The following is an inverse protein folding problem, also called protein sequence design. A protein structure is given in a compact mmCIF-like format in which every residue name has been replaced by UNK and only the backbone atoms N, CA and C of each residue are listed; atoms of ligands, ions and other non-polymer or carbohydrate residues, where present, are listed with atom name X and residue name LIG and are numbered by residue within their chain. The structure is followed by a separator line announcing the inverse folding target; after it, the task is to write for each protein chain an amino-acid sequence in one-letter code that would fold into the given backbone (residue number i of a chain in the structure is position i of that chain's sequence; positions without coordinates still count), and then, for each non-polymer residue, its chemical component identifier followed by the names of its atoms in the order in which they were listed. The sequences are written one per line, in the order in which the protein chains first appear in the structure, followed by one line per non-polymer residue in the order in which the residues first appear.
data_IF_327203822597
#
_entry.id   IF_327203822597
#
_cell.length_a   1.000
_cell.length_b   1.000
_cell.length_c   1.000
_cell.angle_alpha   90.00
_cell.angle_beta   90.00
_cell.angle_gamma   90.00
#
_symmetry.space_group_name_H-M   'P 1'
#
loop_
_entity.id
_entity.type
_entity.pdbx_description
1 polymer ?
#
# COMPACT_ATOMS: atom_id res chain seq x y z
N UNK A 1 -11.17 -14.99 -12.93
CA UNK A 1 -12.02 -13.78 -12.90
C UNK A 1 -13.28 -14.10 -12.90
N UNK A 2 -13.98 -13.72 -11.77
CA UNK A 2 -15.73 -13.85 -11.73
C UNK A 2 -16.54 -13.50 -13.15
N UNK A 3 -16.59 -14.49 -13.94
CA UNK A 3 -17.00 -14.48 -14.81
C UNK A 3 -18.32 -14.00 -15.12
N UNK A 4 -19.07 -14.61 -14.06
CA UNK A 4 -20.59 -14.16 -13.82
C UNK A 4 -21.00 -12.96 -13.31
N UNK A 5 -20.26 -12.26 -12.19
CA UNK A 5 -20.11 -11.15 -11.70
C UNK A 5 -19.72 -9.90 -13.31
N UNK A 6 -18.95 -10.07 -14.34
CA UNK A 6 -18.59 -9.02 -15.08
C UNK A 6 -19.95 -9.23 -15.80
N UNK A 7 -20.26 -10.54 -16.01
CA UNK A 7 -21.42 -10.75 -17.10
C UNK A 7 -22.68 -9.71 -16.82
N UNK A 8 -22.88 -9.95 -15.06
CA UNK A 8 -24.07 -9.12 -14.49
C UNK A 8 -23.75 -7.77 -14.34
N UNK A 9 -22.27 -7.50 -14.43
CA UNK A 9 -21.96 -5.81 -13.90
C UNK A 9 -22.68 -5.19 -15.35
N UNK A 10 -22.64 -5.88 -16.47
CA UNK A 10 -22.53 -5.37 -18.25
C UNK A 10 -24.06 -5.79 -18.66
N UNK A 11 -24.53 -6.85 -18.00
CA UNK A 11 -26.13 -6.94 -18.72
C UNK A 11 -26.99 -5.66 -17.87
N UNK A 12 -27.69 -5.22 -19.26
CA UNK A 12 -28.71 -3.97 -19.02
C UNK A 12 -29.91 -4.71 -18.15
N UNK A 13 -30.06 -5.70 -17.96
CA UNK A 13 -30.98 -6.50 -17.40
C UNK A 13 -30.96 -6.41 -15.54
N UNK A 14 -29.93 -6.01 -15.53
CA UNK A 14 -29.48 -5.81 -13.46
C UNK A 14 -29.30 -4.18 -13.70
N UNK A 15 -30.17 -3.66 -13.30
CA UNK A 15 -30.46 -2.41 -12.86
C UNK A 15 -29.78 -1.93 -11.67
N UNK A 16 -29.12 -0.55 -11.33
CA UNK A 16 -28.54 0.37 -10.05
C UNK A 16 -30.25 0.35 -9.75
N UNK A 17 -30.03 -0.07 -8.46
CA UNK A 17 -31.38 0.25 -7.44
C UNK A 17 -31.15 1.97 -7.28
N UNK A 18 -32.41 2.70 -7.98
CA UNK A 18 -33.09 3.61 -8.24
C UNK A 18 -32.95 4.68 -6.46
N UNK A 19 -32.39 5.71 -5.87
CA UNK A 19 -33.31 6.35 -4.73
C UNK A 19 -34.09 7.19 -5.44
N UNK A 20 -35.20 7.04 -4.17
CA UNK A 20 -35.98 8.02 -4.27
C UNK A 20 -36.21 9.37 -4.28
N UNK A 21 -36.88 10.00 -4.84
CA UNK A 21 -36.49 11.82 -5.17
C UNK A 21 -37.22 12.28 -3.71
N UNK A 22 -36.43 13.30 -3.49
CA UNK A 22 -36.78 14.44 -2.32
C UNK A 22 -35.81 15.54 -2.55
N UNK A 23 -36.71 16.45 -1.42
CA UNK A 23 -35.85 17.78 -1.96
C UNK A 23 -35.04 18.48 -1.04
N UNK A 24 -34.76 17.81 -0.09
CA UNK A 24 -33.44 17.85 0.99
C UNK A 24 -32.76 16.66 1.48
N UNK A 25 -31.72 17.12 2.34
CA UNK A 25 -31.44 15.56 3.40
C UNK A 25 -30.38 14.34 1.88
N UNK A 26 -29.95 13.72 2.74
CA UNK A 26 -29.35 12.78 2.45
C UNK A 26 -30.01 12.06 0.85
N UNK A 27 -31.30 12.01 1.41
CA UNK A 27 -32.04 11.62 0.17
C UNK A 27 -32.16 11.80 -1.48
N UNK A 28 -32.27 13.80 -1.01
CA UNK A 28 -32.05 14.33 -1.99
C UNK A 28 -30.34 14.04 -2.83
N UNK A 29 -29.33 13.77 -2.19
CA UNK A 29 -27.93 13.79 -2.39
C UNK A 29 -28.01 12.64 -3.17
N UNK A 30 -28.67 10.97 -2.83
CA UNK A 30 -29.04 10.11 -3.62
C UNK A 30 -29.41 10.18 -5.31
N UNK A 31 -30.77 11.10 -4.58
CA UNK A 31 -31.26 11.03 -6.22
C UNK A 31 -30.75 12.11 -7.44
N UNK A 32 -29.59 12.78 -6.47
CA UNK A 32 -28.68 13.49 -7.81
C UNK A 32 -27.54 13.46 -8.15
N UNK A 33 -26.94 12.09 -7.47
CA UNK A 33 -25.75 11.69 -8.25
C UNK A 33 -26.22 10.50 -9.06
N UNK A 34 -24.97 10.08 -9.62
CA UNK A 34 -24.74 9.42 -10.79
C UNK A 34 -24.98 7.69 -10.84
N UNK A 35 -24.50 7.42 -8.88
CA UNK A 35 -24.28 6.02 -8.40
C UNK A 35 -25.47 5.52 -8.36
N UNK A 36 -26.47 5.87 -8.37
CA UNK A 36 -27.85 6.16 -7.95
C UNK A 36 -28.86 5.88 -9.57
N UNK A 37 -28.98 5.82 -10.44
CA UNK A 37 -29.71 6.29 -11.61
C UNK A 37 -29.05 5.51 -12.86
N UNK A 38 -29.67 5.68 -14.13
CA UNK A 38 -29.39 5.13 -14.57
C UNK A 38 -29.75 5.61 -16.37
N UNK A 39 -29.26 5.29 -17.37
CA UNK A 39 -29.78 6.08 -18.85
C UNK A 39 -29.17 7.01 -18.93
N UNK A 40 -29.86 8.20 -19.19
CA UNK A 40 -29.57 9.37 -19.60
C UNK A 40 -28.91 10.09 -18.24
N UNK A 41 -30.22 9.73 -17.16
CA UNK A 41 -29.45 10.77 -16.55
C UNK A 41 -28.44 10.19 -15.62
N UNK A 42 -27.83 8.52 -15.60
CA UNK A 42 -26.28 8.59 -15.04
C UNK A 42 -25.40 8.84 -15.92
N UNK A 43 -25.37 9.34 -17.55
CA UNK A 43 -24.62 9.90 -18.19
C UNK A 43 -24.51 11.28 -18.26
N UNK A 44 -25.87 12.05 -17.85
CA UNK A 44 -25.53 13.50 -17.55
C UNK A 44 -24.93 14.33 -16.23
N UNK A 45 -25.44 13.22 -15.15
CA UNK A 45 -24.42 13.25 -13.70
C UNK A 45 -23.23 13.09 -13.52
N UNK A 46 -22.62 11.62 -14.47
CA UNK A 46 -21.23 11.38 -14.36
C UNK A 46 -20.64 12.25 -15.46
N UNK A 47 -21.05 12.98 -16.31
CA UNK A 47 -20.72 14.05 -16.83
C UNK A 47 -20.20 15.18 -16.13
N UNK A 48 -20.71 15.66 -15.07
CA UNK A 48 -20.67 16.94 -14.09
C UNK A 48 -19.63 16.16 -13.07
N UNK A 49 -19.42 14.73 -12.67
CA UNK A 49 -18.72 14.76 -11.83
C UNK A 49 -17.22 14.27 -12.51
N UNK A 50 -16.86 14.11 -13.94
CA UNK A 50 -15.89 13.90 -14.52
C UNK A 50 -15.13 15.46 -14.59
N UNK A 51 -16.41 16.18 -15.11
CA UNK A 51 -15.56 18.10 -15.53
C UNK A 51 -15.62 18.78 -13.59
N UNK A 52 -15.85 17.75 -12.50
CA UNK A 52 -15.42 18.46 -11.44
C UNK A 52 -14.08 18.24 -10.96
N UNK A 53 -13.61 17.02 -11.65
CA UNK A 53 -12.35 16.30 -11.74
C UNK A 53 -11.18 16.39 -12.85
N UNK A 54 -11.81 16.98 -14.08
CA UNK A 54 -11.14 17.65 -14.70
C UNK A 54 -10.58 19.07 -14.09
N UNK A 55 -8.58 18.77 -14.17
CA UNK A 55 -7.86 19.49 -13.91
C UNK A 55 -6.88 19.80 -12.88
N UNK A 56 -7.74 18.63 -12.14
CA UNK A 56 -7.11 18.22 -10.62
C UNK A 56 -5.74 17.18 -10.80
N UNK A 57 -4.59 17.92 -10.31
CA UNK A 57 -3.33 17.06 -10.41
C UNK A 57 -3.06 16.05 -9.68
N UNK A 58 -3.04 14.89 -10.16
CA UNK A 58 -3.01 13.94 -9.71
C UNK A 58 -1.59 13.73 -8.86
N UNK A 59 -0.58 14.21 -9.35
CA UNK A 59 0.48 14.33 -8.19
C UNK A 59 0.92 15.20 -7.34
N UNK A 60 0.33 16.21 -7.22
CA UNK A 60 -0.05 17.20 -5.83
C UNK A 60 -1.38 16.26 -4.99
N UNK A 61 -1.84 14.89 -5.37
CA UNK A 61 -2.17 14.41 -4.78
C UNK A 61 -1.99 13.46 -3.93
N UNK A 62 -1.60 12.59 -4.90
CA UNK A 62 0.09 11.79 -4.31
C UNK A 62 0.98 12.19 -3.02
N UNK A 63 1.41 13.83 -3.31
CA UNK A 63 2.17 14.08 -2.59
C UNK A 63 1.23 14.67 -1.09
N UNK A 64 0.20 15.23 -1.21
CA UNK A 64 -0.62 15.63 -0.29
C UNK A 64 -0.35 14.67 1.19
N UNK A 65 -0.08 15.26 2.01
CA UNK A 65 -0.29 15.18 3.61
C UNK A 65 -1.28 15.80 4.46
N UNK A 66 -1.84 14.38 5.20
CA UNK A 66 -3.10 14.51 6.02
C UNK A 66 -4.52 13.53 5.85
N UNK A 67 -5.30 13.64 5.85
CA UNK A 67 -6.64 13.14 5.66
C UNK A 67 -6.65 12.92 4.10
N UNK A 68 -6.72 11.84 2.89
CA UNK A 68 -7.55 11.84 1.94
C UNK A 68 -8.33 13.00 1.75
N UNK A 69 -9.29 12.94 2.70
CA UNK A 69 -10.47 13.51 2.12
C UNK A 69 -10.23 15.41 2.03
N UNK A 70 -9.38 15.63 2.95
CA UNK A 70 -9.19 16.87 3.34
C UNK A 70 -8.76 17.76 1.80
N UNK A 71 -6.97 16.43 1.76
CA UNK A 71 -6.57 16.46 0.45
C UNK A 71 -7.51 16.58 -0.86
N UNK A 72 -8.37 16.35 -0.94
CA UNK A 72 -9.12 16.10 -2.02
C UNK A 72 -9.95 17.32 -1.61
N UNK A 73 -11.15 17.66 -0.56
CA UNK A 73 -11.60 18.91 -0.82
C UNK A 73 -10.84 20.07 -0.81
N UNK A 74 -9.32 20.30 -0.72
CA UNK A 74 -8.76 21.61 -0.68
C UNK A 74 -8.25 21.16 -2.44
N UNK A 75 -8.11 20.62 -3.45
CA UNK A 75 -7.86 20.02 -4.28
C UNK A 75 -9.03 20.57 -5.97
N UNK A 76 -9.95 20.42 -5.28
CA UNK A 76 -11.79 20.73 -5.49
C UNK A 76 -12.10 22.67 -5.05
N UNK A 77 -10.87 23.08 -4.46
CA UNK A 77 -10.99 24.44 -4.17
C UNK A 77 -12.09 24.83 -2.55
N UNK A 78 -12.05 23.91 -2.20
CA UNK A 78 -13.16 23.45 -0.94
C UNK A 78 -12.70 23.72 0.51
N UNK A 79 -12.99 24.04 1.56
CA UNK A 79 -12.55 24.25 3.11
C UNK A 79 -11.64 23.25 3.14
N UNK A 80 -10.78 22.71 4.05
CA UNK A 80 -10.61 21.75 4.06
C UNK A 80 -11.19 20.76 5.67
N UNK A 81 -11.68 21.71 6.68
CA UNK A 81 -12.69 21.47 8.13
C UNK A 81 -13.81 20.96 7.60
N UNK A 82 -13.96 20.32 6.34
CA UNK A 82 -15.35 20.01 6.14
C UNK A 82 -15.32 18.38 5.98
N UNK A 83 -14.01 17.81 6.34
CA UNK A 83 -13.88 16.16 6.53
C UNK A 83 -14.71 15.50 7.23
N UNK A 84 -14.84 16.24 8.61
CA UNK A 84 -15.73 15.62 9.95
C UNK A 84 -17.34 15.67 9.38
N UNK A 85 -17.71 16.38 8.10
CA UNK A 85 -19.08 16.69 7.51
C UNK A 85 -19.54 15.53 6.42
N UNK A 86 -18.52 15.14 5.43
CA UNK A 86 -18.21 14.34 4.34
C UNK A 86 -17.93 13.01 5.36
N UNK A 87 -17.38 12.49 6.21
CA UNK A 87 -17.65 11.36 6.93
C UNK A 87 -19.04 10.85 7.25
N UNK A 88 -19.63 11.51 8.04
CA UNK A 88 -20.77 11.80 8.71
C UNK A 88 -22.07 11.41 7.59
N UNK A 89 -21.75 11.79 6.22
CA UNK A 89 -22.30 11.64 4.96
C UNK A 89 -22.23 10.70 4.39
N UNK A 90 -21.04 9.95 4.53
CA UNK A 90 -20.28 8.89 4.14
C UNK A 90 -21.24 7.56 4.64
N UNK A 91 -21.37 7.54 6.13
CA UNK A 91 -22.05 6.89 6.49
C UNK A 91 -23.39 6.17 6.47
N UNK A 92 -24.09 7.43 5.99
CA UNK A 92 -25.64 7.63 5.66
C UNK A 92 -25.67 7.12 3.90
N UNK A 93 -24.53 7.44 3.17
CA UNK A 93 -24.60 7.20 1.92
C UNK A 93 -25.42 6.47 0.95
N UNK A 94 -24.93 5.22 1.45
CA UNK A 94 -25.39 3.88 0.84
C UNK A 94 -27.40 3.76 0.65
N UNK A 95 -27.95 3.67 -0.18
CA UNK A 95 -29.73 3.34 -0.07
C UNK A 95 -30.31 2.39 0.80
N UNK A 96 -29.45 1.18 1.22
CA UNK A 96 -29.62 1.12 2.36
C UNK A 96 -29.57 0.99 3.63
N UNK A 97 -28.45 2.28 3.63
CA UNK A 97 -27.79 2.71 5.18
C UNK A 97 -29.77 3.95 5.83
N UNK A 98 -29.29 3.55 7.20
CA UNK A 98 -30.47 4.36 7.77
C UNK A 98 -30.13 5.89 7.91
N UNK A 99 -30.76 7.42 7.41
CA UNK A 99 -30.59 7.71 7.33
C UNK A 99 -30.43 8.91 8.74
N UNK A 100 -29.79 9.14 9.02
CA UNK A 100 -29.42 10.65 10.49
C UNK A 100 -29.98 11.67 10.64
N UNK A 101 -30.55 12.50 11.42
CA UNK A 101 -30.43 14.13 11.19
C UNK A 101 -29.29 14.48 11.61
N UNK A 102 -28.30 13.68 12.41
CA UNK A 102 -27.29 14.28 12.31
C UNK A 102 -25.90 14.33 10.80
N UNK A 103 -26.39 13.60 10.03
CA UNK A 103 -25.91 13.43 8.99
C UNK A 103 -26.36 14.10 7.92
N UNK A 104 -27.81 14.25 7.78
CA UNK A 104 -28.75 15.29 7.50
C UNK A 104 -28.00 16.77 7.30
N UNK A 105 -27.50 17.43 9.18
CA UNK A 105 -27.30 18.41 9.31
C UNK A 105 -26.07 18.78 9.00
N UNK A 106 -24.97 17.97 8.45
CA UNK A 106 -23.62 17.61 8.07
C UNK A 106 -23.83 17.87 6.53
N UNK A 107 -25.05 17.17 6.03
CA UNK A 107 -24.85 17.52 4.44
C UNK A 107 -25.42 18.92 4.08
N UNK A 108 -26.55 19.57 5.16
CA UNK A 108 -26.60 21.16 5.44
C UNK A 108 -25.40 21.88 5.28
N UNK A 109 -24.11 21.51 6.08
CA UNK A 109 -23.33 22.30 6.23
C UNK A 109 -22.45 22.20 5.18
N UNK A 110 -22.15 20.76 4.05
CA UNK A 110 -21.43 20.62 2.83
C UNK A 110 -21.80 21.29 1.65
N UNK A 111 -23.45 21.15 1.66
CA UNK A 111 -24.29 22.22 0.67
C UNK A 111 -23.52 23.92 1.03
N UNK A 112 -23.44 24.44 1.87
CA UNK A 112 -23.15 25.37 2.00
C UNK A 112 -22.02 25.88 2.25
N UNK A 113 -20.94 24.76 1.71
CA UNK A 113 -19.42 24.92 1.43
C UNK A 113 -19.46 24.90 -0.01
N UNK A 114 -19.90 24.38 -0.73
CA UNK A 114 -20.26 24.57 -2.15
C UNK A 114 -21.23 25.11 -2.51
N UNK A 115 -21.82 26.27 -1.95
CA UNK A 115 -22.23 27.36 -3.31
C UNK A 115 -23.85 27.67 -2.36
N UNK A 116 -24.11 26.27 -1.46
CA UNK A 116 -25.52 26.45 -0.90
C UNK A 116 -27.04 25.96 -2.13
N UNK A 117 -26.60 26.04 -3.48
CA UNK A 117 -27.52 25.32 -4.14
C UNK A 117 -28.13 23.82 -4.57
N UNK A 118 -28.90 23.58 -4.29
CA UNK A 118 -29.01 22.82 -4.46
C UNK A 118 -29.94 22.13 -5.94
N UNK A 119 -28.50 21.37 -6.48
CA UNK A 119 -28.42 21.42 -7.89
C UNK A 119 -27.81 20.27 -8.26
N UNK A 120 -27.53 19.77 -9.59
CA UNK A 120 -26.84 18.38 -9.63
C UNK A 120 -25.40 18.62 -10.02
N UNK A 121 -25.14 19.62 -10.06
CA UNK A 121 -23.18 20.18 -9.88
C UNK A 121 -23.02 20.26 -8.89
N UNK A 122 -23.23 20.40 -7.65
CA UNK A 122 -23.24 20.57 -6.14
C UNK A 122 -23.15 19.05 -5.65
N UNK A 123 -24.41 18.24 -6.32
CA UNK A 123 -24.43 16.51 -5.56
C UNK A 123 -23.60 16.37 -6.13
N UNK A 124 -23.21 16.61 -7.63
CA UNK A 124 -21.71 15.60 -8.28
C UNK A 124 -20.61 16.05 -7.51
N UNK A 125 -19.98 17.20 -6.89
CA UNK A 125 -19.13 17.83 -5.95
C UNK A 125 -19.03 16.83 -4.64
N UNK A 126 -19.94 16.98 -3.97
CA UNK A 126 -20.62 16.11 -2.44
C UNK A 126 -20.41 14.82 -2.62
N UNK A 127 -21.03 14.05 -3.60
CA UNK A 127 -20.73 12.87 -3.89
C UNK A 127 -19.55 12.40 -4.54
N UNK A 128 -18.82 13.24 -5.01
CA UNK A 128 -17.41 12.69 -4.89
C UNK A 128 -16.44 12.75 -3.68
N UNK A 129 -16.20 14.00 -2.94
CA UNK A 129 -15.79 13.40 -1.47
C UNK A 129 -16.12 12.49 -0.94
N UNK A 130 -17.61 12.04 -0.75
CA UNK A 130 -18.09 11.00 0.16
C UNK A 130 -17.60 9.84 -0.89
N UNK A 131 -17.51 9.11 -1.75
CA UNK A 131 -17.31 8.50 -2.55
C UNK A 131 -15.56 8.35 -2.41
N UNK A 132 -15.55 9.16 -2.80
CA UNK A 132 -13.67 9.20 -2.45
C UNK A 132 -13.30 8.55 -1.09
N UNK A 133 -13.93 9.57 -0.03
CA UNK A 133 -13.80 9.36 1.59
C UNK A 133 -13.96 8.01 1.41
N UNK A 134 -15.36 7.39 0.97
CA UNK A 134 -15.09 5.93 1.69
C UNK A 134 -13.90 4.93 0.68
N UNK A 135 -13.79 5.37 -0.62
CA UNK A 135 -12.87 4.55 -1.57
C UNK A 135 -11.83 4.44 -0.79
N UNK A 136 -10.84 5.99 -0.44
CA UNK A 136 -9.58 6.12 0.20
C UNK A 136 -9.53 5.06 1.45
N UNK A 137 -10.47 5.17 2.45
CA UNK A 137 -10.65 4.58 3.53
C UNK A 137 -10.52 3.01 3.53
N UNK A 138 -11.01 2.57 2.57
CA UNK A 138 -10.74 1.45 1.94
C UNK A 138 -9.75 0.16 1.69
N UNK A 139 -8.91 1.62 0.91
CA UNK A 139 -7.44 1.24 0.15
C UNK A 139 -6.56 1.49 0.93
N UNK A 140 -6.74 2.48 2.04
CA UNK A 140 -6.44 2.68 3.61
C UNK A 140 -6.45 1.09 4.61
N UNK A 141 -7.07 0.88 3.67
CA UNK A 141 -7.25 -0.88 4.84
C UNK A 141 -6.51 -1.81 4.01
N UNK A 142 -6.15 -1.79 3.01
CA UNK A 142 -5.64 -2.73 2.04
C UNK A 142 -7.31 -3.26 1.68
N UNK A 143 -8.18 -2.60 1.02
CA UNK A 143 -8.92 -3.41 0.40
C UNK A 143 -8.79 -3.46 -1.20
N UNK A 144 -9.14 -4.36 -1.89
CA UNK A 144 -8.98 -4.56 -3.50
C UNK A 144 -9.81 -5.88 -3.55
N UNK A 145 -10.84 -4.86 -4.93
CA UNK A 145 -10.95 -3.23 -4.68
C UNK A 145 -11.91 -2.62 -3.66
N UNK A 146 -11.62 -1.29 -3.65
CA UNK A 146 -12.01 -0.62 -2.10
C UNK A 146 -13.59 -0.47 -1.83
N UNK A 147 -14.13 -1.54 -2.72
CA UNK A 147 -15.56 -1.68 -2.96
C UNK A 147 -15.88 -2.95 -2.83
N UNK A 148 -16.05 -3.87 -2.23
CA UNK A 148 -15.67 -5.75 -2.73
C UNK A 148 -16.84 -6.45 -3.26
N UNK A 149 -18.47 -5.71 -3.02
CA UNK A 149 -19.63 -5.94 -3.33
C UNK A 149 -20.51 -4.20 -4.03
N UNK A 150 -21.01 -4.99 -5.02
CA UNK A 150 -22.86 -4.11 -5.33
C UNK A 150 -23.97 -4.53 -5.31
N UNK A 151 -24.76 -3.70 -4.74
CA UNK A 151 -25.89 -4.58 -5.64
C UNK A 151 -26.30 -3.53 -6.93
N UNK A 152 -27.60 -4.61 -7.50
CA UNK A 152 -28.31 -4.36 -8.67
C UNK A 152 -29.53 -5.40 -8.16
N UNK A 153 -30.74 -5.00 -8.97
CA UNK A 153 -31.89 -5.23 -9.19
C UNK A 153 -31.77 -5.99 -10.36
N UNK A 154 -32.46 -7.57 -10.05
CA UNK A 154 -32.21 -8.30 -10.89
C UNK A 154 -33.89 -8.19 -12.30
N UNK A 155 -33.83 -8.84 -13.07
CA UNK A 155 -34.84 -8.87 -13.90
C UNK A 155 -36.52 -9.30 -13.56
N UNK A 156 -36.00 -10.16 -12.33
CA UNK A 156 -37.46 -10.53 -11.72
C UNK A 156 -37.56 -9.24 -10.09
N UNK A 157 -36.95 -8.25 -10.15
CA UNK A 157 -37.04 -6.95 -9.30
C UNK A 157 -36.57 -7.09 -7.79
N UNK A 158 -35.70 -8.73 -7.74
CA UNK A 158 -35.44 -8.79 -6.34
C UNK A 158 -33.82 -7.97 -6.45
N UNK A 159 -33.39 -7.53 -5.16
CA UNK A 159 -32.48 -7.05 -5.06
C UNK A 159 -31.15 -7.86 -4.91
N UNK A 160 -30.00 -7.73 -5.82
CA UNK A 160 -28.80 -8.89 -5.44
C UNK A 160 -27.41 -8.66 -5.56
N UNK A 161 -26.57 -9.39 -4.88
CA UNK A 161 -25.10 -8.58 -4.11
C UNK A 161 -24.50 -9.55 -5.41
N UNK A 162 -23.58 -8.20 -6.05
CA UNK A 162 -22.66 -9.11 -6.80
C UNK A 162 -21.28 -8.59 -6.27
N UNK A 163 -20.51 -10.02 -6.49
CA UNK A 163 -18.99 -9.62 -5.59
C UNK A 163 -18.15 -9.26 -6.69
N UNK A 164 -17.45 -8.36 -6.44
CA UNK A 164 -16.27 -7.56 -7.11
C UNK A 164 -15.05 -7.91 -6.55
N UNK A 165 -14.59 -8.88 -5.70
CA UNK A 165 -13.46 -9.39 -5.50
C UNK A 165 -12.82 -9.82 -6.68
N UNK A 166 -11.76 -9.20 -7.13
CA UNK A 166 -10.57 -9.88 -8.18
C UNK A 166 -11.12 -9.45 -9.16
N UNK A 167 -12.26 -8.64 -9.02
CA UNK A 167 -12.15 -7.54 -10.24
C UNK A 167 -11.61 -5.55 -9.79
N UNK A 168 -11.47 -5.36 -11.38
CA UNK A 168 -10.33 -4.04 -11.03
C UNK A 168 -11.30 -3.19 -10.32
N UNK A 169 -10.96 -1.80 -9.61
CA UNK A 169 -11.81 -1.09 -8.92
C UNK A 169 -12.59 -0.15 -10.19
N UNK A 170 -13.92 -0.36 -10.09
CA UNK A 170 -14.53 0.28 -11.16
C UNK A 170 -15.23 -0.49 -12.13
N UNK A 171 -14.83 -2.18 -11.86
CA UNK A 171 -15.61 -2.79 -12.87
C UNK A 171 -16.92 -2.72 -13.35
N UNK A 172 -17.53 -2.72 -14.85
CA UNK A 172 -18.97 -2.62 -14.99
C UNK A 172 -18.93 -1.30 -15.60
N UNK A 173 -20.54 -1.00 -15.99
CA UNK A 173 -20.97 0.54 -16.81
C UNK A 173 -20.84 1.19 -15.86
N UNK A 174 -21.27 1.25 -14.56
CA UNK A 174 -20.94 2.23 -13.37
C UNK A 174 -19.27 2.75 -13.06
N UNK A 175 -18.37 2.62 -13.85
CA UNK A 175 -17.42 2.97 -13.05
C UNK A 175 -17.03 4.32 -12.35
N UNK A 176 -16.44 3.88 -11.33
CA UNK A 176 -16.06 5.33 -10.53
C UNK A 176 -15.43 6.28 -11.29
N UNK A 177 -16.11 7.79 -11.46
CA UNK A 177 -15.30 8.66 -12.16
C UNK A 177 -13.96 9.04 -11.60
N UNK A 178 -13.66 8.86 -10.18
CA UNK A 178 -12.94 9.54 -9.30
C UNK A 178 -11.77 8.54 -9.53
N UNK A 179 -11.73 7.23 -9.84
CA UNK A 179 -10.94 5.74 -9.53
C UNK A 179 -9.33 6.52 -9.62
N UNK A 180 -9.15 7.14 -10.62
CA UNK A 180 -7.62 7.59 -10.57
C UNK A 180 -7.45 8.74 -9.40
N UNK A 181 -7.97 9.38 -9.19
CA UNK A 181 -8.21 10.12 -7.97
C UNK A 181 -7.66 9.35 -6.52
N UNK A 182 -9.01 8.32 -6.14
CA UNK A 182 -9.07 7.80 -5.44
C UNK A 182 -7.62 6.44 -5.47
N UNK A 183 -7.00 6.60 -6.31
CA UNK A 183 -5.66 5.55 -6.42
C UNK A 183 -4.81 6.73 -6.07
N UNK A 184 -4.38 7.80 -6.39
CA UNK A 184 -3.65 8.79 -5.95
C UNK A 184 -3.66 9.19 -4.46
N UNK A 185 -4.90 9.71 -4.06
CA UNK A 185 -4.92 9.52 -2.70
C UNK A 185 -4.72 8.60 -1.46
N UNK A 186 -4.77 7.31 -2.37
CA UNK A 186 -4.49 5.79 -1.87
C UNK A 186 -3.32 5.29 -1.76
N UNK A 187 -2.17 6.12 -2.63
CA UNK A 187 -0.53 5.63 -2.87
C UNK A 187 -0.13 4.73 -1.61
N UNK A 188 0.76 3.48 -1.68
CA UNK A 188 1.22 3.07 -1.23
C UNK A 188 2.06 3.37 0.03
N UNK A 189 2.84 4.90 -0.08
CA UNK A 189 3.91 5.12 1.05
C UNK A 189 2.96 5.76 2.29
N UNK A 190 1.77 5.59 2.46
CA UNK A 190 0.73 5.75 4.03
C UNK A 190 0.31 4.66 3.79
N UNK A 191 0.14 3.80 3.25
CA UNK A 191 -0.06 2.19 3.68
C UNK A 191 0.42 1.91 4.01
N UNK A 192 2.29 1.83 3.84
CA UNK A 192 2.97 1.00 4.90
C UNK A 192 3.37 1.62 6.26
N UNK A 193 3.09 2.88 6.33
CA UNK A 193 3.36 3.09 7.40
C UNK A 193 2.39 2.66 8.49
N UNK A 194 0.72 2.63 7.86
CA UNK A 194 -0.14 2.44 8.81
C UNK A 194 -0.41 0.63 8.62
N UNK A 195 0.28 0.02 7.92
CA UNK A 195 0.33 -1.84 8.04
C UNK A 195 1.29 -1.82 9.53
N UNK A 196 2.38 -0.80 10.15
CA UNK A 196 2.48 -1.11 11.34
C UNK A 196 2.38 -0.72 12.46
N UNK A 197 0.80 -0.39 12.50
CA UNK A 197 -0.39 0.08 13.63
C UNK A 197 -1.04 -0.70 13.52
N UNK A 198 -1.32 -1.35 13.22
CA UNK A 198 -2.61 -2.69 13.65
C UNK A 198 -2.24 -3.61 14.80
N UNK A 199 -3.45 -4.31 15.17
CA UNK A 199 -3.44 -4.88 16.34
C UNK A 199 -2.46 -6.38 16.01
N UNK A 200 -2.43 -6.90 14.67
CA UNK A 200 -1.74 -7.82 14.10
C UNK A 200 -0.14 -7.51 13.80
N UNK A 201 0.88 -8.09 14.13
CA UNK A 201 2.09 -7.53 13.70
C UNK A 201 2.25 -7.85 11.55
N UNK A 202 3.33 -6.86 11.21
CA UNK A 202 2.84 -6.93 9.90
C UNK A 202 3.91 -8.04 9.55
N UNK A 203 3.52 -9.48 8.88
CA UNK A 203 4.30 -10.22 8.53
C UNK A 203 4.96 -9.71 7.32
N UNK A 204 6.21 -9.36 6.72
CA UNK A 204 7.10 -8.89 5.55
C UNK A 204 7.77 -9.79 5.15
N UNK A 205 7.48 -10.40 3.89
CA UNK A 205 8.38 -11.43 3.54
C UNK A 205 9.22 -10.72 2.90
N UNK A 206 10.43 -11.10 2.23
CA UNK A 206 12.01 -10.71 1.42
C UNK A 206 11.61 -11.35 0.67
N UNK A 207 11.92 -10.84 -0.44
CA UNK A 207 12.07 -11.41 -1.97
C UNK A 207 13.66 -10.54 -2.11
N UNK A 208 14.27 -11.32 -3.33
CA UNK A 208 15.67 -10.95 -3.53
C UNK A 208 15.27 -11.32 -5.17
N UNK A 209 14.25 -11.53 -5.83
CA UNK A 209 14.06 -10.72 -7.28
C UNK A 209 12.57 -10.65 -7.50
N UNK A 210 12.42 -10.32 -8.94
CA UNK A 210 11.04 -10.33 -9.55
C UNK A 210 9.91 -11.34 -9.42
N UNK A 211 10.53 -13.08 -9.53
CA UNK A 211 9.72 -13.99 -9.19
C UNK A 211 9.43 -14.46 -7.74
N UNK A 212 10.42 -14.17 -6.88
CA UNK A 212 9.93 -14.32 -5.52
C UNK A 212 9.28 -13.02 -4.90
N UNK A 213 9.34 -11.78 -5.07
CA UNK A 213 8.58 -11.01 -4.80
C UNK A 213 7.27 -10.71 -5.24
N UNK A 214 6.82 -10.94 -6.81
CA UNK A 214 5.24 -11.61 -7.39
C UNK A 214 4.75 -12.99 -7.06
N UNK A 215 5.65 -13.98 -6.83
CA UNK A 215 5.11 -15.24 -5.99
C UNK A 215 4.39 -14.44 -4.45
N UNK A 216 5.17 -13.82 -3.80
CA UNK A 216 4.59 -13.59 -2.62
C UNK A 216 3.54 -12.42 -2.48
N UNK A 217 3.60 -11.47 -3.43
CA UNK A 217 2.15 -10.69 -4.01
C UNK A 217 0.83 -11.62 -4.20
N UNK A 218 1.13 -12.49 -5.07
CA UNK A 218 0.00 -13.82 -5.12
C UNK A 218 -0.31 -14.55 -4.02
N UNK A 219 0.58 -14.83 -2.98
CA UNK A 219 0.34 -15.50 -1.88
C UNK A 219 -0.62 -14.74 -0.94
N UNK A 220 -0.72 -13.08 -1.24
CA UNK A 220 -1.68 -12.15 -0.49
C UNK A 220 -1.18 -11.54 0.43
N UNK A 221 0.39 -11.46 1.12
CA UNK A 221 1.58 -10.52 1.49
C UNK A 221 0.75 -9.08 1.22
N UNK A 222 0.88 -8.42 2.33
CA UNK A 222 0.08 -6.76 2.26
C UNK A 222 1.40 -5.80 1.84
N UNK A 223 3.00 -6.06 2.25
CA UNK A 223 3.85 -5.52 1.66
C UNK A 223 5.11 -6.66 1.05
N UNK A 224 6.32 -6.16 0.62
CA UNK A 224 7.57 -6.53 0.40
C UNK A 224 8.77 -6.12 0.75
N UNK A 225 9.83 -7.02 1.38
CA UNK A 225 10.93 -6.58 1.69
C UNK A 225 12.06 -7.12 1.21
N UNK A 226 13.31 -6.50 0.62
CA UNK A 226 14.21 -6.83 0.14
C UNK A 226 15.54 -7.78 1.32
N UNK A 227 16.08 -9.14 0.48
CA UNK A 227 17.37 -9.13 1.43
C UNK A 227 18.46 -8.83 0.47
N UNK A 228 19.50 -8.21 1.29
CA UNK A 228 20.87 -7.69 0.39
C UNK A 228 21.62 -9.32 0.39
N UNK A 229 21.75 -10.42 1.59
CA UNK A 229 22.64 -11.68 1.37
C UNK A 229 21.88 -12.56 0.03
N UNK A 230 20.46 -12.04 -0.59
CA UNK A 230 19.35 -12.97 -1.32
C UNK A 230 20.10 -12.65 -2.81
N UNK A 231 20.21 -11.19 -2.94
CA UNK A 231 20.80 -10.32 -3.74
C UNK A 231 21.78 -10.30 -3.92
N UNK A 232 22.82 -10.88 -3.51
CA UNK A 232 24.25 -10.36 -3.52
C UNK A 232 24.24 -11.90 -3.88
N UNK A 233 23.81 -13.11 -3.11
CA UNK A 233 24.63 -14.40 -3.73
C UNK A 233 23.56 -14.65 -4.78
N UNK A 234 22.96 -14.10 -5.45
CA UNK A 234 22.15 -14.29 -6.46
C UNK A 234 23.10 -13.33 -7.70
N UNK A 235 23.87 -12.65 -7.42
CA UNK A 235 24.93 -12.23 -8.50
C UNK A 235 26.38 -12.51 -8.05
N UNK A 236 26.83 -13.32 -7.58
CA UNK A 236 28.17 -13.91 -6.95
C UNK A 236 28.46 -12.92 -6.16
N UNK A 237 28.25 -11.95 -5.54
CA UNK A 237 28.89 -10.75 -4.75
C UNK A 237 28.78 -11.62 -2.97
N UNK A 238 29.97 -10.93 -2.76
CA UNK A 238 29.70 -10.93 -0.84
C UNK A 238 28.47 -10.17 -0.42
N UNK A 239 27.76 -10.76 0.69
CA UNK A 239 26.84 -9.63 1.39
C UNK A 239 27.33 -8.75 1.99
N UNK A 240 26.74 -7.21 2.56
CA UNK A 240 27.57 -6.07 3.44
C UNK A 240 28.65 -5.84 2.68
N UNK A 241 29.18 -5.26 1.90
CA UNK A 241 30.21 -5.40 0.97
C UNK A 241 30.29 -3.90 0.05
N UNK A 242 28.83 -3.71 0.05
CA UNK A 242 28.68 -1.90 -0.69
C UNK A 242 28.89 -2.06 -2.20
N UNK A 243 29.32 -3.20 -2.41
CA UNK A 243 29.33 -4.06 -3.99
C UNK A 243 27.54 -4.00 -4.64
N UNK A 244 27.06 -3.83 -4.11
CA UNK A 244 25.40 -4.33 -4.91
C UNK A 244 24.53 -3.13 -5.09
N UNK A 245 25.07 -1.77 -4.97
CA UNK A 245 24.46 -0.33 -5.00
C UNK A 245 23.87 -0.54 -6.32
N UNK A 246 24.42 -0.82 -7.57
CA UNK A 246 23.43 -1.05 -8.39
C UNK A 246 22.44 -1.52 -8.72
N UNK A 247 22.57 -3.01 -8.00
CA UNK A 247 21.63 -4.04 -8.31
C UNK A 247 20.32 -3.84 -7.45
N UNK A 248 20.96 -3.00 -6.16
CA UNK A 248 19.87 -2.30 -5.26
C UNK A 248 19.04 -1.85 -5.81
N UNK A 249 19.68 -0.75 -6.58
CA UNK A 249 18.65 0.05 -7.23
C UNK A 249 17.65 -1.16 -8.34
N UNK A 250 18.52 -1.65 -9.09
CA UNK A 250 18.07 -1.56 -10.35
C UNK A 250 16.77 -2.96 -9.75
N UNK A 251 16.95 -3.88 -8.59
CA UNK A 251 15.65 -4.57 -8.32
C UNK A 251 14.85 -3.51 -7.48
N UNK A 252 15.29 -2.66 -6.53
CA UNK A 252 14.40 -1.36 -6.62
C UNK A 252 13.47 -0.88 -7.27
N UNK A 253 14.09 -0.51 -8.56
CA UNK A 253 12.96 0.24 -9.77
C UNK A 253 12.21 -0.77 -10.34
N UNK A 254 12.52 -2.44 -10.24
CA UNK A 254 11.26 -3.58 -10.42
C UNK A 254 10.32 -3.69 -9.42
N UNK A 255 10.99 -3.78 -8.32
CA UNK A 255 9.65 -3.76 -7.28
C UNK A 255 8.91 -2.72 -6.92
N UNK A 256 9.07 -1.49 -7.45
CA UNK A 256 8.69 -0.88 -6.99
C UNK A 256 7.28 -0.57 -7.93
N UNK A 257 7.26 -1.05 -8.83
CA UNK A 257 5.90 -1.28 -9.38
C UNK A 257 5.13 -2.36 -8.80
N UNK A 258 4.84 -3.20 -8.23
CA UNK A 258 4.17 -3.93 -7.43
C UNK A 258 2.77 -3.52 -7.17
N UNK A 259 2.08 -4.17 -6.64
CA UNK A 259 0.82 -3.31 -6.53
C UNK A 259 0.61 -3.31 -4.59
N UNK A 260 1.73 -3.63 -4.33
CA UNK A 260 1.75 -3.17 -2.46
C UNK A 260 3.01 -2.43 -2.02
N UNK A 261 2.97 -2.41 -1.47
CA UNK A 261 4.73 -1.26 -0.85
C UNK A 261 5.66 -2.05 -0.26
N UNK A 262 6.71 -1.73 -1.06
CA UNK A 262 8.02 -2.51 -0.92
C UNK A 262 9.03 -1.21 -0.01
N UNK A 263 9.79 -2.26 0.59
CA UNK A 263 10.71 -1.67 1.67
C UNK A 263 11.87 -2.45 1.19
N UNK A 264 13.36 -1.63 0.89
CA UNK A 264 14.49 -2.00 0.38
C UNK A 264 15.33 -2.36 1.83
N UNK A 265 16.36 -2.98 1.72
CA UNK A 265 17.71 -3.41 2.54
C UNK A 265 18.44 -3.11 1.76
N UNK A 266 19.15 -1.78 2.52
CA UNK A 266 20.28 -1.05 1.87
C UNK A 266 21.51 -1.02 2.76
N UNK A 267 21.42 -2.20 3.50
CA UNK A 267 22.58 -2.08 4.31
C UNK A 267 23.04 -1.00 5.17
N UNK A 268 23.99 -0.64 5.08
CA UNK A 268 24.76 0.66 6.09
C UNK A 268 24.94 1.94 5.02
N UNK A 269 24.13 1.89 4.03
CA UNK A 269 23.71 3.04 2.81
C UNK A 269 24.70 2.58 1.83
N UNK A 270 24.95 1.31 1.42
CA UNK A 270 25.94 0.91 0.04
C UNK A 270 26.79 1.93 -0.37
N UNK A 271 27.47 2.90 0.42
CA UNK A 271 28.85 3.86 0.34
C UNK A 271 27.94 4.49 -0.71
N UNK A 272 26.63 4.85 -0.70
CA UNK A 272 25.91 5.80 -0.98
C UNK A 272 25.83 7.33 -0.82
N UNK A 273 25.92 8.61 -1.36
CA UNK A 273 25.44 9.99 -0.27
C UNK A 273 24.35 9.54 0.18
N UNK A 274 23.91 9.64 1.41
CA UNK A 274 22.53 9.48 2.13
C UNK A 274 21.56 10.22 1.37
N UNK A 275 21.82 11.58 1.43
CA UNK A 275 20.77 12.40 0.55
C UNK A 275 19.97 11.88 -0.83
N UNK A 276 20.78 11.59 -1.53
CA UNK A 276 21.46 11.40 -2.75
C UNK A 276 20.00 9.98 -3.29
N UNK A 277 20.97 9.05 -1.86
CA UNK A 277 20.37 7.30 -2.50
C UNK A 277 18.67 7.67 -1.88
N UNK A 278 18.40 8.61 -0.72
CA UNK A 278 17.19 8.47 -0.03
C UNK A 278 16.11 9.32 -1.24
N UNK A 279 16.68 10.49 -1.78
CA UNK A 279 15.66 10.78 -2.60
C UNK A 279 16.07 10.23 -3.86
N UNK A 280 16.81 9.69 -4.63
CA UNK A 280 16.51 8.59 -5.14
C UNK A 280 15.43 6.97 -5.53
N UNK A 281 15.40 6.93 -4.16
CA UNK A 281 14.49 5.20 -3.78
C UNK A 281 13.24 5.95 -3.52
N UNK A 282 12.90 6.82 -3.37
CA UNK A 282 11.51 7.87 -2.93
C UNK A 282 11.08 8.31 -4.44
N UNK A 283 11.77 8.76 -5.06
CA UNK A 283 11.38 8.88 -6.62
C UNK A 283 10.93 7.52 -7.42
N UNK A 284 11.76 6.26 -6.99
CA UNK A 284 11.39 5.29 -7.56
C UNK A 284 10.02 4.67 -7.11
N UNK A 285 9.30 5.23 -6.16
CA UNK A 285 8.35 5.25 -5.81
C UNK A 285 8.45 3.74 -4.49
N UNK A 286 9.67 3.77 -3.94
CA UNK A 286 9.62 2.71 -2.93
C UNK A 286 9.25 3.30 -1.67
N UNK A 287 8.22 2.41 -0.68
CA UNK A 287 7.86 2.61 0.42
C UNK A 287 8.59 2.81 2.09
N UNK A 288 9.91 2.44 1.92
CA UNK A 288 10.55 2.66 3.09
C UNK A 288 11.99 2.02 2.48
N UNK A 289 13.05 2.03 3.54
CA UNK A 289 14.38 1.23 3.74
C UNK A 289 14.81 0.71 5.03
N UNK A 290 15.36 -0.24 5.35
CA UNK A 290 16.06 -0.73 6.74
C UNK A 290 17.61 -0.21 6.22
N UNK A 291 18.34 0.36 7.38
CA UNK A 291 19.66 0.98 7.13
C UNK A 291 20.25 0.64 8.35
N UNK A 292 21.71 0.08 8.60
CA UNK A 292 21.97 -0.97 9.40
C UNK A 292 23.46 0.09 9.77
N UNK A 293 23.41 -0.24 11.27
CA UNK A 293 24.89 0.28 12.46
C UNK A 293 25.49 -0.94 11.90
N UNK A 294 25.49 -1.51 11.74
CA UNK A 294 26.76 -2.92 11.52
C UNK A 294 27.69 -2.14 10.45
N UNK A 295 29.00 -2.24 10.45
CA UNK A 295 29.84 -2.16 9.10
C UNK A 295 30.63 -3.64 9.39
N UNK A 296 29.95 -4.96 8.99
CA UNK A 296 30.82 -5.91 9.14
C UNK A 296 30.94 -6.63 10.34
N UNK A 297 32.19 -6.32 10.58
CA UNK A 297 32.74 -6.66 12.66
C UNK A 297 32.59 -5.95 13.24
N UNK A 298 31.70 -4.64 13.09
CA UNK A 298 32.01 -4.00 14.08
C UNK A 298 30.60 -3.20 14.01
N UNK A 299 30.34 -2.45 15.35
CA UNK A 299 29.16 -1.83 15.36
C UNK A 299 29.88 0.18 15.23
N UNK A 300 28.94 0.70 14.19
CA UNK A 300 28.90 2.36 13.74
C UNK A 300 29.13 3.26 15.52
N UNK A 301 29.40 4.52 15.67
CA UNK A 301 29.76 5.04 16.54
C UNK A 301 27.75 5.67 16.23
N UNK A 302 27.05 5.98 17.74
CA UNK A 302 25.77 6.11 17.40
C UNK A 302 25.48 7.44 16.82
N UNK A 303 26.23 7.95 16.82
CA UNK A 303 26.08 9.80 16.41
C UNK A 303 26.54 10.21 15.14
N UNK A 304 27.59 9.11 14.54
CA UNK A 304 27.61 8.68 13.40
C UNK A 304 26.48 8.19 12.24
N UNK A 305 26.05 6.85 13.17
CA UNK A 305 24.68 6.54 12.72
C UNK A 305 23.16 7.63 12.67
N UNK A 306 23.11 8.41 13.86
CA UNK A 306 22.39 9.49 13.89
C UNK A 306 22.08 10.49 12.92
N UNK A 307 23.35 10.92 12.37
CA UNK A 307 23.75 11.69 11.30
C UNK A 307 23.30 10.78 9.96
N UNK A 308 23.83 9.79 9.75
CA UNK A 308 23.28 9.01 8.75
C UNK A 308 21.76 9.31 8.52
N UNK A 309 21.14 8.71 9.53
CA UNK A 309 19.57 8.43 9.66
C UNK A 309 18.67 10.02 9.69
N UNK A 310 19.38 10.98 10.15
CA UNK A 310 18.68 12.70 10.05
C UNK A 310 18.71 12.78 8.42
N UNK A 311 20.15 12.29 7.84
CA UNK A 311 20.10 12.98 5.82
C UNK A 311 19.12 11.99 5.37
N UNK A 312 18.93 11.06 5.84
CA UNK A 312 17.88 9.77 5.07
C UNK A 312 16.30 10.38 5.12
N UNK A 313 16.00 11.08 6.43
CA UNK A 313 14.69 11.59 6.81
C UNK A 313 14.73 12.84 6.46
N UNK A 314 15.65 14.26 6.18
CA UNK A 314 15.53 15.42 6.05
C UNK A 314 15.57 15.48 3.80
N UNK A 315 16.37 14.46 3.20
CA UNK A 315 16.35 14.20 1.91
C UNK A 315 14.86 13.57 1.52
N UNK A 316 14.12 12.59 2.21
CA UNK A 316 12.67 11.71 1.99
C UNK A 316 12.02 11.52 3.13
N UNK A 317 11.41 12.71 3.90
CA UNK A 317 10.53 12.56 4.96
C UNK A 317 9.47 11.68 5.30
N UNK A 318 8.82 11.21 3.94
CA UNK A 318 7.33 10.34 4.06
C UNK A 318 8.31 9.15 3.85
N UNK A 319 9.08 8.51 3.06
CA UNK A 319 10.24 7.41 3.20
C UNK A 319 10.03 6.83 4.40
N UNK A 320 9.13 5.36 4.84
CA UNK A 320 9.67 4.55 6.13
C UNK A 320 11.04 4.35 6.05
N UNK A 321 11.41 5.00 6.89
CA UNK A 321 13.15 4.78 7.79
C UNK A 321 13.02 3.73 8.75
N UNK A 322 13.42 2.01 8.30
CA UNK A 322 13.59 1.22 9.61
C UNK A 322 15.16 0.89 10.02
N UNK A 323 15.12 1.58 11.30
CA UNK A 323 16.61 1.85 11.85
C UNK A 323 17.35 0.10 12.46
N UNK A 324 18.23 -0.06 12.16
CA UNK A 324 18.49 -1.76 12.13
C UNK A 324 19.78 -1.48 13.13
N UNK A 325 19.69 -2.01 14.06
CA UNK A 325 20.53 -2.06 15.34
C UNK A 325 21.05 -3.44 15.17
N UNK A 326 22.22 -4.02 14.74
CA UNK A 326 23.53 -4.79 14.47
C UNK A 326 23.64 -5.96 16.24
N UNK A 327 23.74 -5.34 17.37
CA UNK A 327 24.47 -5.43 18.71
C UNK A 327 24.15 -6.70 18.74
N UNK A 328 22.71 -7.57 18.68
CA UNK A 328 22.56 -8.82 18.65
C UNK A 328 22.75 -9.86 17.31
N UNK A 329 22.74 -9.38 15.69
CA UNK A 329 23.45 -9.53 15.49
C UNK A 329 24.78 -10.02 14.85
N UNK A 330 25.61 -9.23 15.50
CA UNK A 330 27.09 -9.35 15.69
C UNK A 330 27.74 -10.41 16.79
N UNK A 331 26.33 -10.41 17.94
CA UNK A 331 26.96 -10.56 19.02
C UNK A 331 27.85 -9.83 20.06
N UNK A 332 27.10 -8.11 19.86
CA UNK A 332 28.59 -7.27 20.64
C UNK A 332 27.77 -6.44 21.27
N UNK A 333 28.30 -6.12 22.40
CA UNK A 333 27.77 -4.93 22.80
C UNK A 333 26.04 -4.75 23.08
N UNK A 334 25.25 -6.06 23.55
CA UNK A 334 23.90 -5.89 23.63
C UNK A 334 23.15 -5.09 24.51
N UNK A 335 23.92 -4.61 25.51
CA UNK A 335 24.03 -3.54 26.38
C UNK A 335 23.52 -2.27 25.76
N UNK A 336 23.95 -1.82 24.70
CA UNK A 336 23.55 -0.68 24.10
C UNK A 336 22.21 -0.50 23.07
N UNK A 337 21.55 -1.44 23.07
CA UNK A 337 20.95 -2.07 22.20
C UNK A 337 19.59 -0.96 21.94
N UNK A 338 18.94 -0.51 23.78
CA UNK A 338 18.02 0.21 24.12
C UNK A 338 18.68 1.53 23.84
N UNK A 339 19.36 1.75 24.58
CA UNK A 339 20.13 3.23 24.01
C UNK A 339 20.59 3.58 22.53
N UNK A 340 20.62 2.78 21.76
CA UNK A 340 20.12 3.30 20.11
C UNK A 340 19.66 3.17 19.82
N UNK A 341 18.53 2.25 20.49
CA UNK A 341 16.79 2.76 19.84
C UNK A 341 16.18 3.91 20.06
N UNK A 342 16.52 4.31 21.20
CA UNK A 342 16.34 5.83 21.55
C UNK A 342 16.76 6.60 20.97
N UNK A 343 18.01 6.95 21.00
CA UNK A 343 19.14 7.87 19.69
C UNK A 343 18.22 7.81 18.69
N UNK A 344 18.20 6.59 17.81
CA UNK A 344 17.68 6.41 16.39
C UNK A 344 16.14 6.92 16.51
N UNK A 345 15.45 6.75 17.52
CA UNK A 345 14.16 6.88 17.93
C UNK A 345 13.83 9.18 17.64
N UNK A 346 15.01 9.42 18.51
CA UNK A 346 15.23 10.75 18.40
C UNK A 346 15.72 11.66 16.81
N UNK A 347 16.09 10.39 16.43
CA UNK A 347 16.56 10.91 15.05
C UNK A 347 15.67 11.06 13.88
N UNK A 348 14.62 10.64 14.20
CA UNK A 348 13.26 11.12 13.48
C UNK A 348 12.71 9.40 12.88
N UNK A 349 13.25 8.45 12.90
CA UNK A 349 13.10 7.48 12.36
C UNK A 349 11.62 6.62 12.26
N UNK A 350 10.98 5.92 11.80
CA UNK A 350 9.53 5.55 11.55
C UNK A 350 9.79 4.26 12.25
N UNK A 351 10.68 3.47 12.49
CA UNK A 351 10.79 2.27 12.81
C UNK A 351 12.11 1.62 13.20
N UNK A 352 12.35 0.67 14.19
CA UNK A 352 13.52 -0.24 14.55
C UNK A 352 13.21 -1.19 14.74
N UNK A 353 14.85 -1.46 13.92
CA UNK A 353 14.88 -3.63 13.61
C UNK A 353 16.21 -3.60 14.53
N UNK A 354 15.87 -5.01 15.55
CA UNK A 354 17.02 -5.44 15.92
C UNK A 354 17.15 -7.34 15.63
N UNK A 355 17.36 -7.49 14.53
CA UNK A 355 18.26 -8.74 14.28
C UNK A 355 19.01 -9.74 15.76
N UNK A 356 18.35 -10.74 15.39
CA UNK A 356 19.27 -11.87 16.60
C UNK A 356 18.51 -11.64 18.28
N UNK A 357 17.45 -10.27 17.93
CA UNK A 357 16.87 -10.44 19.35
C UNK A 357 16.05 -11.28 19.61
N UNK A 358 15.75 -12.63 20.33
CA UNK A 358 15.67 -13.83 20.46
C UNK A 358 14.60 -13.97 22.29
N UNK A 359 15.47 -13.36 22.68
CA UNK A 359 14.73 -13.89 24.66
C UNK A 359 13.38 -12.77 24.82
N UNK A 360 12.79 -13.19 25.06
CA UNK A 360 11.45 -12.19 25.49
C UNK A 360 11.36 -11.17 26.67
N UNK A 361 12.43 -11.33 27.57
CA UNK A 361 12.22 -9.96 28.28
C UNK A 361 13.21 -9.00 27.20
N UNK A 362 14.29 -9.86 26.88
CA UNK A 362 14.86 -8.27 26.18
C UNK A 362 14.02 -8.10 24.83
N UNK A 363 13.29 -8.65 24.33
CA UNK A 363 12.19 -7.85 22.85
C UNK A 363 11.29 -6.87 24.02
N UNK A 364 10.68 -7.82 25.24
CA UNK A 364 9.62 -7.04 25.76
C UNK A 364 10.86 -5.39 26.23
N UNK A 365 11.49 -5.35 26.59
CA UNK A 365 12.62 -4.38 27.18
C UNK A 365 12.82 -3.16 26.17
N UNK A 366 13.04 -3.81 24.63
CA UNK A 366 12.90 -2.78 23.89
C UNK A 366 11.82 -2.25 22.94
N UNK A 367 10.91 -3.27 23.21
CA UNK A 367 9.72 -2.31 23.08
C UNK A 367 9.18 -1.48 24.00
N UNK A 368 9.64 -1.28 25.14
CA UNK A 368 9.12 -0.49 25.94
C UNK A 368 9.92 0.98 26.30
N UNK A 369 11.00 0.56 25.67
CA UNK A 369 12.37 1.73 25.36
C UNK A 369 11.65 3.08 24.11
N UNK A 370 10.57 2.38 23.20
CA UNK A 370 10.66 3.21 22.01
C UNK A 370 9.13 2.88 21.58
N UNK A 371 8.35 4.19 21.40
CA UNK A 371 7.15 4.63 20.71
C UNK A 371 6.90 3.84 19.45
N UNK A 372 8.32 3.66 18.48
CA UNK A 372 8.20 3.41 17.25
C UNK A 372 8.14 1.40 17.13
N UNK A 373 7.63 1.05 16.42
CA UNK A 373 7.10 -0.20 15.96
C UNK A 373 8.57 -1.25 15.96
N UNK A 374 8.98 -2.09 16.78
CA UNK A 374 9.80 -2.94 16.57
C UNK A 374 9.65 -3.84 15.45
N UNK A 375 10.26 -4.12 14.75
CA UNK A 375 10.45 -5.21 13.80
C UNK A 375 11.44 -6.31 14.22
N UNK A 376 11.33 -7.30 14.32
CA UNK A 376 12.44 -8.80 14.63
C UNK A 376 12.62 -9.99 13.67
N UNK A 377 13.10 -10.66 13.42
CA UNK A 377 13.02 -11.87 12.04
C UNK A 377 12.34 -12.83 12.50
N UNK A 378 11.73 -13.57 11.82
CA UNK A 378 10.73 -14.29 11.73
C UNK A 378 11.56 -15.85 12.89
N UNK A 379 10.49 -15.81 13.61
CA UNK A 379 11.30 -16.89 15.07
C UNK A 379 9.82 -17.07 15.56
N UNK A 380 9.65 -19.03 15.90
CA UNK A 380 8.51 -19.17 16.95
C UNK A 380 7.51 -19.03 16.07
N UNK A 381 6.49 -18.87 17.10
CA UNK A 381 4.93 -18.31 16.59
C UNK A 381 4.82 -16.62 16.15
N UNK A 382 4.49 -15.89 15.38
CA UNK A 382 4.25 -14.97 15.48
C UNK A 382 3.32 -13.65 16.68
N UNK A 383 2.65 -15.02 17.30
CA UNK A 383 1.70 -14.89 17.79
C UNK A 383 2.16 -14.48 19.43
N UNK A 384 3.05 -15.30 19.70
CA UNK A 384 4.16 -15.17 21.02
C UNK A 384 4.90 -13.56 20.35
N UNK A 385 4.79 -13.60 19.68
CA UNK A 385 6.16 -11.97 19.24
C UNK A 385 5.15 -10.59 19.17
N UNK A 386 3.44 -10.82 18.98
CA UNK A 386 2.50 -9.81 18.94
C UNK A 386 2.12 -9.56 20.18
N UNK A 387 2.22 -10.54 21.08
CA UNK A 387 1.65 -10.52 22.30
C UNK A 387 3.00 -9.78 23.15
N UNK A 388 4.29 -9.70 22.70
CA UNK A 388 4.94 -8.81 23.14
C UNK A 388 5.63 -7.13 22.83
N UNK A 389 4.44 -6.78 22.11
CA UNK A 389 4.61 -5.83 21.05
C UNK A 389 5.18 -5.50 20.23
N UNK A 390 5.53 -6.59 19.02
CA UNK A 390 6.48 -6.59 18.00
C UNK A 390 5.14 -6.33 17.04
N UNK A 391 5.32 -5.30 16.27
CA UNK A 391 4.19 -4.54 15.28
C UNK A 391 5.31 -4.97 13.64
N UNK A 392 6.30 -5.77 13.89
CA UNK A 392 6.59 -5.83 12.43
C UNK A 392 7.55 -7.60 12.16
N UNK A 393 7.08 -8.38 11.83
CA UNK A 393 8.53 -9.77 11.37
C UNK A 393 8.32 -9.68 10.32
N UNK A 394 9.75 -9.86 9.83
CA UNK A 394 10.29 -9.61 9.04
C UNK A 394 10.98 -11.32 8.30
N UNK A 395 11.09 -11.76 7.07
CA UNK A 395 11.80 -13.34 7.06
C UNK A 395 13.50 -12.58 6.93
N UNK A 396 13.75 -11.81 6.36
CA UNK A 396 15.31 -11.61 5.87
C UNK A 396 15.79 -12.71 5.02
N UNK A 397 16.85 -13.31 5.35
CA UNK A 397 17.14 -14.11 4.20
C UNK A 397 17.37 -15.60 4.22
N UNK A 398 15.84 -15.80 5.41
CA UNK A 398 14.82 -17.17 5.37
C UNK A 398 14.67 -17.86 4.49
N UNK A 399 13.52 -16.97 3.66
CA UNK A 399 12.84 -17.71 2.19
C UNK A 399 14.07 -18.20 1.29
N UNK A 400 15.21 -17.12 0.99
CA UNK A 400 15.73 -17.40 0.03
C UNK A 400 16.74 -18.69 0.14
N UNK A 401 17.05 -18.71 1.95
CA UNK A 401 17.96 -20.11 1.91
C UNK A 401 17.00 -21.10 2.07
N UNK A 402 16.00 -21.10 2.36
CA UNK A 402 14.80 -22.14 2.43
C UNK A 402 14.98 -22.37 1.04
N UNK A 403 14.69 -22.08 -0.21
CA UNK A 403 14.32 -21.44 -1.67
C UNK A 403 15.92 -22.63 -2.29
N UNK A 404 16.98 -22.28 -1.77
CA UNK A 404 18.40 -23.44 -1.60
C UNK A 404 17.93 -24.56 -1.37
N UNK A 405 17.47 -24.67 -0.25
CA UNK A 405 17.52 -25.90 0.66
C UNK A 405 16.86 -27.03 -0.22
N UNK A 406 15.17 -26.19 -0.98
CA UNK A 406 14.34 -26.91 -1.50
C UNK A 406 14.88 -27.81 -3.33
N UNK A 407 15.81 -26.85 -3.55
CA UNK A 407 16.41 -26.93 -4.78
C UNK A 407 17.54 -27.92 -4.86
N UNK A 408 18.35 -27.97 -3.65
CA UNK A 408 19.72 -29.35 -3.58
C UNK A 408 18.33 -30.13 -3.17
N UNK A 409 17.46 -30.38 -2.35
CA UNK A 409 16.98 -31.17 -2.27
C UNK A 409 16.20 -32.25 -3.28
N UNK A 410 15.69 -31.37 -4.20
CA UNK A 410 15.32 -31.87 -5.38
C UNK A 410 16.26 -32.32 -6.41
N UNK A 411 17.37 -31.87 -6.84
CA UNK A 411 18.51 -32.34 -7.30
C UNK A 411 18.68 -33.30 -7.00
N UNK A 412 19.44 -33.75 -5.38
CA UNK A 412 19.33 -34.78 -5.11
C UNK A 412 18.34 -36.51 -4.63
N UNK A 413 16.96 -35.83 -4.73
CA UNK A 413 15.84 -36.49 -5.31
C UNK A 413 16.38 -37.18 -6.52
N UNK A 414 16.28 -36.59 -7.20
CA UNK A 414 16.60 -36.44 -9.06
C UNK A 414 17.47 -37.56 -9.30
N UNK A 415 19.26 -37.57 -8.58
CA UNK A 415 20.14 -37.82 -8.26
C UNK A 415 20.47 -39.53 -7.57
N UNK A 416 19.32 -39.66 -6.72
CA UNK A 416 18.71 -40.50 -5.75
C UNK A 416 17.88 -41.82 -6.12
N UNK A 417 17.28 -40.89 -6.98
CA UNK A 417 15.86 -41.93 -7.46
C UNK A 417 15.01 -42.30 -6.61
N UNK A 418 14.92 -40.78 -5.92
CA UNK A 418 13.58 -40.83 -4.89
C UNK A 418 12.17 -39.87 -4.87
N UNK A 419 11.41 -40.10 -4.65
CA UNK A 419 10.14 -38.89 -5.26
C UNK A 419 10.83 -37.07 -5.03
N UNK A 420 10.41 -36.51 -5.47
CA UNK A 420 10.52 -34.52 -5.43
C UNK A 420 9.72 -34.09 -4.73
N UNK A 421 9.94 -33.55 -3.89
CA UNK A 421 9.29 -32.38 -3.21
C UNK A 421 8.18 -31.80 -4.54
N UNK A 422 6.83 -31.31 -3.80
CA UNK A 422 6.00 -30.55 -4.64
C UNK A 422 6.44 -29.18 -5.52
N UNK A 423 6.22 -28.84 -6.34
CA UNK A 423 6.69 -27.66 -7.30
C UNK A 423 5.89 -26.93 -7.63
N UNK A 424 5.89 -25.41 -7.93
CA UNK A 424 4.89 -24.91 -8.74
C UNK A 424 4.99 -25.50 -10.32
N UNK A 425 3.73 -25.33 -10.89
CA UNK A 425 3.56 -26.17 -12.39
C UNK A 425 4.77 -25.06 -13.31
N UNK A 426 4.86 -24.99 -14.14
CA UNK A 426 5.84 -24.59 -15.48
C UNK A 426 4.53 -22.54 -15.87
N UNK A 427 3.85 -23.11 -15.95
CA UNK A 427 2.68 -22.48 -16.80
C UNK A 427 2.24 -21.51 -15.01
N UNK A 428 2.46 -22.21 -13.94
CA UNK A 428 2.60 -20.90 -12.55
C UNK A 428 3.77 -19.83 -12.38
N UNK A 429 4.84 -20.18 -13.03
CA UNK A 429 5.91 -20.02 -12.67
C UNK A 429 6.12 -18.85 -13.81
N UNK A 430 5.37 -18.94 -15.20
CA UNK A 430 5.87 -17.81 -16.18
C UNK A 430 4.55 -16.88 -16.17
N UNK A 431 3.45 -17.14 -15.54
CA UNK A 431 2.41 -16.08 -14.73
C UNK A 431 2.58 -15.22 -13.86
N UNK A 432 3.87 -15.58 -13.18
CA UNK A 432 4.60 -14.48 -12.37
C UNK A 432 5.42 -13.31 -13.00
N UNK A 433 5.72 -13.71 -14.53
CA UNK A 433 6.91 -12.99 -15.09
C UNK A 433 5.49 -11.60 -15.90
N UNK A 434 4.66 -12.14 -16.61
CA UNK A 434 3.51 -11.93 -17.07
C UNK A 434 3.02 -10.60 -16.48
N UNK A 435 3.09 -10.47 -14.87
CA UNK A 435 2.90 -9.04 -14.20
C UNK A 435 4.16 -7.83 -14.87
N UNK A 436 5.00 -8.27 -14.82
CA UNK A 436 5.91 -7.67 -15.77
C UNK A 436 6.41 -7.29 -17.01
N UNK A 437 5.92 -8.37 -17.73
CA UNK A 437 5.98 -7.81 -19.17
C UNK A 437 4.52 -7.28 -19.77
N UNK A 438 3.35 -7.29 -19.48
CA UNK A 438 2.39 -6.08 -19.49
C UNK A 438 2.39 -4.53 -20.02
N UNK A 439 3.43 -4.45 -18.60
CA UNK A 439 3.84 -3.03 -18.56
C UNK A 439 5.10 -1.97 -19.36
N UNK A 440 5.56 -3.01 -20.07
CA UNK A 440 7.12 -2.91 -20.95
C UNK A 440 6.16 -2.32 -22.65
N UNK A 441 5.10 -3.34 -22.62
CA UNK A 441 4.35 -2.76 -24.22
C UNK A 441 4.47 -1.21 -24.25
N UNK A 442 3.85 -0.54 -23.12
CA UNK A 442 3.64 0.82 -23.07
C UNK A 442 4.54 1.91 -22.89
N UNK A 443 5.59 1.58 -22.78
CA UNK A 443 6.42 2.28 -22.61
C UNK A 443 7.57 2.24 -24.45
N UNK A 444 7.12 0.95 -25.37
CA UNK A 444 8.26 1.13 -26.20
C UNK A 444 7.51 1.86 -27.70
N UNK A 445 5.85 2.14 -27.03
CA UNK A 445 5.12 2.86 -28.96
C UNK A 445 5.40 4.05 -28.34
N UNK A 446 6.09 4.90 -27.65
CA UNK A 446 6.25 6.25 -27.83
C UNK A 446 7.48 6.86 -28.01
N UNK A 447 8.59 6.02 -28.33
CA UNK A 447 9.95 6.47 -28.88
C UNK A 447 10.13 6.49 -30.33
N UNK A 448 9.31 5.90 -30.77
CA UNK A 448 9.57 5.64 -32.66
C UNK A 448 9.44 6.81 -33.43
N UNK A 449 8.59 8.60 -33.12
CA UNK A 449 7.72 9.42 -33.75
C UNK A 449 8.78 10.78 -34.01
N UNK A 450 10.00 10.83 -33.64
CA UNK A 450 10.69 11.58 -33.66
C UNK A 450 12.14 11.65 -34.73
N UNK A 451 11.71 11.53 -35.74
CA UNK A 451 12.84 12.11 -36.91
C UNK A 451 11.46 12.40 -38.15
N UNK A 452 11.21 13.52 -38.96
CA UNK A 452 11.55 13.72 -39.89
C UNK A 452 10.71 15.59 -39.99
#
# INVERSE_FOLDING_TARGET
MNEASVARLTDPAYRVAEAPAADRGIAWLRGCVARFCEDDDHLRRRALAVAQLEGIDLERLRAGEGDPTEILAGALGLPRDIAPDVAAVAECYQPHATITDAADHALERLLASCGGQRDEQTAARIGLLVQAHAATTALVAGANPPVPATRRVDPSGETVLIDLTGLPFGAGTHACPGRAHALALGSSQLTFHRLHHHDAPLILPNAWDCASAAALVHAGFAAIGTTSLGLAAAIGLPDAAAATLRETLDLAKKLARLPVPVTIDIESGLGAKPHELAAQLWELGVAGVNIEDGRGDHLADPAEQVKLLRAFKDAAPALFLNARIDTHWLGRDHASTINRAQQYTDAGVDGVFVPGLADDQDIAAVVAATALPLNVLAQGDPQRLANLGVRRISTGSLLFRAALGAALTTAESVRDGKPTPQTPSYRSVEALAEHWSHQQSDRTETSDDASW
#
